data_IF_940532559313
#
_entry.id   IF_940532559313
#
_cell.length_a   1.000
_cell.length_b   1.000
_cell.length_c   1.000
_cell.angle_alpha   90.00
_cell.angle_beta   90.00
_cell.angle_gamma   90.00
#
_symmetry.space_group_name_H-M   'P 1'
#
loop_
_entity.id
_entity.type
_entity.pdbx_description
1 polymer ?
#
# COMPACT_ATOMS: atom_id res chain seq x y z
N UNK A 1 73.10 -14.86 37.73
CA UNK A 1 73.30 -16.58 37.16
C UNK A 1 71.74 -16.35 36.06
N UNK A 2 71.73 -16.92 34.91
CA UNK A 2 70.56 -17.66 34.28
C UNK A 2 69.44 -17.03 34.25
N UNK A 3 69.02 -16.69 33.34
CA UNK A 3 67.98 -16.05 32.69
C UNK A 3 66.76 -17.33 32.33
N UNK A 4 65.53 -17.20 32.15
CA UNK A 4 64.71 -17.66 31.42
C UNK A 4 63.32 -16.75 31.00
N UNK A 5 63.53 -16.37 29.69
CA UNK A 5 62.21 -16.25 29.06
C UNK A 5 61.49 -16.50 29.30
N UNK A 6 60.40 -16.91 29.23
CA UNK A 6 59.09 -17.30 28.80
C UNK A 6 58.44 -16.25 28.09
N UNK A 7 58.12 -16.71 26.49
CA UNK A 7 57.81 -16.43 25.71
C UNK A 7 56.08 -16.93 26.16
N UNK A 8 55.42 -15.80 25.76
CA UNK A 8 53.88 -15.87 25.95
C UNK A 8 53.42 -16.28 24.26
N UNK A 9 53.12 -16.85 23.63
CA UNK A 9 52.34 -16.95 22.51
C UNK A 9 50.75 -16.60 22.73
N UNK A 10 50.26 -15.68 21.93
CA UNK A 10 48.73 -15.19 22.25
C UNK A 10 48.80 -15.60 21.03
N UNK A 11 47.68 -16.70 20.87
CA UNK A 11 47.21 -16.97 19.73
C UNK A 11 46.02 -16.22 19.67
N UNK A 12 45.62 -15.45 19.03
CA UNK A 12 44.41 -15.07 18.00
C UNK A 12 43.23 -15.77 17.51
N UNK A 13 42.01 -16.00 18.13
CA UNK A 13 41.63 -17.01 17.18
C UNK A 13 40.35 -15.97 16.72
N UNK A 14 40.69 -16.17 15.29
CA UNK A 14 39.70 -15.60 14.44
C UNK A 14 38.74 -16.19 14.50
N UNK A 15 37.53 -15.25 14.73
CA UNK A 15 36.26 -15.72 14.65
C UNK A 15 35.70 -15.67 13.41
N UNK A 16 35.43 -16.49 12.28
CA UNK A 16 34.75 -16.50 11.14
C UNK A 16 33.06 -16.14 11.52
N UNK A 17 32.69 -15.25 11.27
CA UNK A 17 31.27 -15.05 11.65
C UNK A 17 30.70 -15.38 10.13
N UNK A 18 30.43 -16.31 9.68
CA UNK A 18 29.15 -16.75 9.17
C UNK A 18 27.89 -15.92 8.58
N UNK A 19 28.26 -15.02 7.86
CA UNK A 19 27.00 -13.95 7.74
C UNK A 19 25.83 -14.61 6.76
N UNK A 20 24.83 -15.41 7.35
CA UNK A 20 23.75 -16.17 6.99
C UNK A 20 23.61 -14.85 6.19
N UNK A 21 22.95 -15.00 4.78
CA UNK A 21 21.97 -14.00 3.94
C UNK A 21 20.98 -14.24 5.02
N UNK A 22 20.19 -12.67 5.14
CA UNK A 22 18.99 -12.88 5.93
C UNK A 22 18.19 -12.80 4.46
N UNK A 23 17.37 -13.76 4.33
CA UNK A 23 16.42 -13.97 3.25
C UNK A 23 15.34 -12.93 3.61
N UNK A 24 15.06 -12.21 3.22
CA UNK A 24 13.76 -11.35 3.58
C UNK A 24 12.45 -12.36 2.99
N UNK A 25 11.82 -12.81 3.91
CA UNK A 25 10.56 -13.15 3.23
C UNK A 25 9.95 -11.82 2.31
N UNK A 26 10.04 -11.70 1.24
CA UNK A 26 8.96 -11.33 0.13
C UNK A 26 8.07 -12.20 -0.43
N UNK A 27 6.91 -12.11 0.23
CA UNK A 27 6.15 -12.96 -0.15
C UNK A 27 5.31 -12.56 -1.63
N UNK A 28 6.35 -13.49 -2.51
CA UNK A 28 6.12 -13.29 -3.85
C UNK A 28 4.63 -14.75 -4.19
N UNK A 29 3.48 -14.02 -4.02
CA UNK A 29 2.82 -14.71 -4.55
C UNK A 29 2.76 -15.31 -5.88
N UNK A 30 1.90 -15.98 -6.33
CA UNK A 30 2.12 -16.11 -7.88
C UNK A 30 1.76 -15.17 -8.87
N UNK A 31 2.43 -14.53 -9.77
CA UNK A 31 2.00 -13.47 -10.76
C UNK A 31 0.94 -13.67 -11.14
N UNK A 32 -0.45 -12.97 -10.74
CA UNK A 32 -1.51 -13.24 -11.51
C UNK A 32 -1.51 -13.13 -12.95
N UNK A 33 -2.28 -14.45 -13.06
CA UNK A 33 -2.45 -14.41 -14.68
C UNK A 33 -3.31 -13.55 -15.41
N UNK A 34 -3.23 -13.76 -16.55
CA UNK A 34 -4.55 -12.40 -17.23
C UNK A 34 -5.94 -13.46 -17.05
N UNK A 35 -5.70 -15.01 -16.81
CA UNK A 35 -7.23 -15.15 -16.20
C UNK A 35 -7.85 -14.56 -15.33
N UNK A 36 -6.79 -14.64 -14.01
CA UNK A 36 -7.63 -14.21 -12.96
C UNK A 36 -7.61 -12.68 -12.88
N UNK A 37 -7.57 -11.75 -13.99
CA UNK A 37 -8.01 -10.17 -14.39
C UNK A 37 -9.30 -10.35 -14.98
N UNK A 38 -9.19 -11.13 -16.14
CA UNK A 38 -11.08 -11.58 -16.66
C UNK A 38 -11.85 -11.57 -15.73
N UNK A 39 -11.57 -12.53 -14.54
CA UNK A 39 -12.56 -12.96 -13.87
C UNK A 39 -12.88 -12.24 -12.29
N UNK A 40 -12.20 -10.90 -12.46
CA UNK A 40 -11.73 -10.28 -11.28
C UNK A 40 -13.57 -9.49 -10.89
N UNK A 41 -13.55 -9.76 -9.72
CA UNK A 41 -14.83 -8.99 -9.31
C UNK A 41 -15.14 -7.53 -8.68
N UNK A 42 -13.98 -7.18 -8.88
CA UNK A 42 -13.33 -5.79 -8.68
C UNK A 42 -12.42 -4.89 -9.95
N UNK A 43 -13.52 -3.77 -10.42
CA UNK A 43 -13.10 -2.77 -11.31
C UNK A 43 -11.19 -2.61 -11.11
N UNK A 44 -10.64 -2.63 -12.45
CA UNK A 44 -9.42 -1.78 -12.12
C UNK A 44 -9.10 -0.43 -11.98
N UNK A 45 -8.03 -0.39 -11.44
CA UNK A 45 -7.58 1.17 -10.85
C UNK A 45 -7.93 2.44 -11.82
N UNK A 46 -7.95 2.43 -12.91
CA UNK A 46 -8.65 3.57 -13.83
C UNK A 46 -9.90 3.68 -14.22
N UNK A 47 -10.71 2.76 -13.40
CA UNK A 47 -11.83 2.43 -13.86
C UNK A 47 -12.30 4.02 -13.51
N UNK A 48 -13.59 4.69 -14.23
CA UNK A 48 -14.23 5.82 -14.03
C UNK A 48 -15.18 5.54 -12.44
N UNK A 49 -15.85 4.88 -12.92
CA UNK A 49 -16.68 4.64 -11.41
C UNK A 49 -15.98 4.33 -10.08
N UNK A 50 -14.77 3.75 -10.34
CA UNK A 50 -13.74 3.69 -8.89
C UNK A 50 -13.06 4.93 -8.84
N UNK A 51 -12.90 5.85 -9.37
CA UNK A 51 -12.52 6.84 -9.49
C UNK A 51 -13.54 7.97 -9.06
N UNK A 52 -14.86 7.88 -9.36
CA UNK A 52 -15.88 8.78 -8.95
C UNK A 52 -16.37 8.56 -7.53
N UNK A 53 -16.14 7.25 -7.55
CA UNK A 53 -16.28 6.55 -6.11
C UNK A 53 -15.29 7.35 -4.73
N UNK A 54 -13.74 7.18 -5.08
CA UNK A 54 -13.00 7.89 -3.99
C UNK A 54 -13.00 9.61 -4.30
N UNK A 55 -13.48 10.19 -5.35
CA UNK A 55 -14.17 11.69 -5.46
C UNK A 55 -14.85 12.07 -4.51
N UNK A 56 -16.49 10.88 -4.68
CA UNK A 56 -17.54 11.48 -3.96
C UNK A 56 -16.68 10.99 -2.40
N UNK A 57 -16.46 9.97 -2.17
CA UNK A 57 -15.79 10.05 -0.47
C UNK A 57 -15.13 10.80 -0.11
N UNK A 58 -14.10 11.71 -0.87
CA UNK A 58 -13.05 12.61 -0.95
C UNK A 58 -13.76 13.81 -0.50
N UNK A 59 -14.41 14.23 -1.16
CA UNK A 59 -15.07 15.33 -1.30
C UNK A 59 -16.59 15.49 0.34
N UNK A 60 -17.46 14.25 0.44
CA UNK A 60 -17.84 14.19 1.33
C UNK A 60 -16.85 14.12 3.42
N UNK A 61 -15.93 13.67 3.03
CA UNK A 61 -14.57 13.38 3.99
C UNK A 61 -14.24 15.36 3.90
N UNK A 62 -13.68 15.88 2.76
CA UNK A 62 -13.07 17.76 3.17
C UNK A 62 -14.20 18.41 3.82
N UNK A 63 -15.62 18.26 3.29
CA UNK A 63 -16.66 18.51 4.15
C UNK A 63 -16.43 19.01 5.51
N UNK A 64 -17.45 16.97 5.93
CA UNK A 64 -16.97 17.11 6.91
C UNK A 64 -15.92 16.91 8.16
N UNK A 65 -15.14 16.77 7.82
CA UNK A 65 -13.47 16.64 8.46
C UNK A 65 -12.45 17.55 8.47
N UNK A 66 -12.50 18.20 7.23
CA UNK A 66 -11.43 18.88 7.21
C UNK A 66 -11.83 20.32 6.95
N UNK A 67 -13.05 20.56 6.75
CA UNK A 67 -13.89 22.09 7.31
C UNK A 67 -13.23 22.97 6.12
N UNK A 68 -13.05 22.12 4.83
CA UNK A 68 -12.49 22.74 3.85
C UNK A 68 -13.59 22.24 2.63
N UNK A 69 -13.39 23.33 1.37
CA UNK A 69 -14.48 22.63 0.29
C UNK A 69 -13.42 22.45 -1.40
N UNK A 70 -12.42 21.60 -0.66
CA UNK A 70 -11.88 21.35 -1.51
C UNK A 70 -12.22 19.93 -2.28
N UNK A 71 -11.95 19.93 -3.80
CA UNK A 71 -12.45 19.17 -4.40
C UNK A 71 -11.21 18.31 -5.09
N UNK A 72 -11.31 16.99 -5.55
CA UNK A 72 -11.10 16.56 -6.74
C UNK A 72 -11.07 16.81 -7.96
N UNK A 73 -9.79 17.33 -8.95
CA UNK A 73 -10.42 18.32 -9.90
C UNK A 73 -9.84 16.96 -11.53
N UNK A 74 -8.79 16.27 -11.01
CA UNK A 74 -8.58 15.62 -12.34
C UNK A 74 -7.80 14.14 -11.59
N UNK A 75 -8.06 13.02 -11.55
CA UNK A 75 -7.11 12.01 -11.44
C UNK A 75 -6.39 11.66 -12.82
N UNK A 76 -4.75 11.33 -12.98
CA UNK A 76 -3.73 11.09 -13.75
C UNK A 76 -2.78 9.99 -13.03
N UNK A 77 -2.21 9.29 -13.88
CA UNK A 77 -1.33 7.84 -13.63
C UNK A 77 -1.73 7.30 -12.88
N UNK A 78 -2.88 7.15 -13.00
CA UNK A 78 -3.42 5.33 -11.98
C UNK A 78 -3.11 4.51 -12.74
N UNK A 79 -2.10 3.27 -11.37
CA UNK A 79 -1.49 2.09 -11.71
C UNK A 79 -2.22 1.17 -10.27
N UNK A 80 -1.95 -0.09 -10.80
CA UNK A 80 -2.39 -0.87 -9.69
C UNK A 80 -0.45 -1.67 -9.28
N UNK A 81 -0.88 -0.96 -7.51
CA UNK A 81 0.03 -1.79 -6.74
C UNK A 81 0.23 -3.02 -6.27
N UNK A 82 -1.08 -3.47 -5.88
CA UNK A 82 -0.77 -5.07 -6.24
C UNK A 82 -2.64 -5.64 -6.04
N UNK A 83 -2.65 -7.03 -6.48
CA UNK A 83 -3.99 -7.63 -6.47
C UNK A 83 -4.23 -8.81 -5.73
N UNK A 84 -4.76 -9.02 -5.40
CA UNK A 84 -5.23 -10.43 -4.07
C UNK A 84 -6.82 -10.84 -4.60
N UNK A 85 -6.86 -11.92 -5.18
CA UNK A 85 -7.99 -12.51 -5.68
C UNK A 85 -8.67 -13.03 -4.76
N UNK A 86 -9.86 -13.34 -4.54
CA UNK A 86 -10.62 -14.16 -3.08
C UNK A 86 -9.80 -15.58 -3.30
N UNK A 87 -10.09 -15.91 -2.48
CA UNK A 87 -9.30 -17.55 -1.74
C UNK A 87 -9.81 -18.12 -0.40
N UNK A 88 -9.92 -19.50 -0.27
CA UNK A 88 -10.47 -19.82 1.14
C UNK A 88 -9.74 -19.16 1.83
N UNK A 89 -8.52 -18.80 2.14
CA UNK A 89 -8.08 -18.16 3.06
C UNK A 89 -8.73 -16.53 3.44
N UNK A 90 -8.50 -16.15 1.97
CA UNK A 90 -8.86 -14.72 1.60
C UNK A 90 -10.44 -14.77 1.06
N UNK A 91 -11.09 -14.14 2.12
CA UNK A 91 -12.77 -13.67 1.43
C UNK A 91 -13.19 -12.77 1.20
N UNK A 92 -12.23 -11.66 0.74
CA UNK A 92 -11.62 -9.96 0.78
C UNK A 92 -10.93 -10.08 -0.79
N UNK A 93 -11.50 -10.59 -2.08
CA UNK A 93 -10.82 -9.78 -2.87
C UNK A 93 -10.48 -8.07 -2.84
N UNK A 94 -8.91 -7.77 -3.27
CA UNK A 94 -8.41 -6.30 -3.01
C UNK A 94 -7.64 -5.88 -4.04
N UNK A 95 -7.74 -5.01 -4.64
CA UNK A 95 -6.97 -4.38 -5.24
C UNK A 95 -6.36 -3.07 -4.95
N UNK A 96 -4.65 -2.52 -4.71
CA UNK A 96 -4.63 -1.49 -4.27
C UNK A 96 -4.10 -0.74 -5.48
N UNK A 97 -4.02 1.03 -5.45
CA UNK A 97 -4.18 1.07 -6.56
C UNK A 97 -3.11 2.86 -5.94
N UNK A 98 -2.38 3.66 -6.53
CA UNK A 98 -2.01 4.63 -6.76
C UNK A 98 -2.12 5.57 -7.58
N UNK A 99 -2.08 6.94 -7.75
CA UNK A 99 -2.70 7.71 -8.94
C UNK A 99 -1.88 9.35 -8.00
N UNK A 100 -2.07 9.99 -9.32
CA UNK A 100 -1.94 11.19 -8.64
C UNK A 100 -3.43 12.07 -8.57
N UNK A 101 -3.72 12.96 -8.29
CA UNK A 101 -5.26 14.36 -8.09
C UNK A 101 -4.71 15.16 -8.10
N UNK A 102 -5.17 16.68 -9.35
CA UNK A 102 -4.76 17.28 -8.55
C UNK A 102 -6.33 18.27 -8.01
N UNK A 103 -5.77 19.07 -6.84
CA UNK A 103 -6.39 19.40 -6.22
C UNK A 103 -6.99 20.74 -6.31
N UNK A 104 -8.03 21.44 -5.72
CA UNK A 104 -9.01 22.36 -6.61
C UNK A 104 -7.83 23.81 -5.50
N UNK A 105 -7.05 23.52 -4.65
CA UNK A 105 -5.83 23.78 -4.15
C UNK A 105 -4.79 24.43 -5.28
N UNK A 106 -5.38 23.80 -6.00
CA UNK A 106 -4.02 23.90 -7.21
C UNK A 106 -2.51 23.35 -7.08
N UNK A 107 -3.08 21.92 -6.06
CA UNK A 107 -1.88 20.93 -5.51
C UNK A 107 -1.91 19.93 -6.20
N UNK A 108 -0.80 18.81 -6.69
CA UNK A 108 -0.93 18.03 -7.41
C UNK A 108 -0.50 17.16 -6.10
N UNK A 109 -1.29 15.91 -5.86
CA UNK A 109 -0.70 15.24 -4.48
C UNK A 109 -0.89 13.99 -4.85
N UNK A 110 -0.29 12.97 -4.45
CA UNK A 110 -0.70 11.51 -4.43
C UNK A 110 -1.88 10.98 -3.77
N UNK A 111 -2.49 10.21 -4.22
CA UNK A 111 -3.72 9.47 -4.06
C UNK A 111 -3.41 8.09 -3.57
N UNK A 112 -3.91 7.24 -2.92
CA UNK A 112 -3.79 6.25 -2.35
C UNK A 112 -5.09 5.32 -2.29
N UNK A 113 -5.67 4.11 -3.03
CA UNK A 113 -6.97 3.85 -2.84
C UNK A 113 -6.75 2.24 -2.71
N UNK A 114 -8.03 1.38 -2.44
CA UNK A 114 -7.88 0.12 -2.56
C UNK A 114 -10.10 0.35 -3.31
N UNK A 115 -9.64 -0.92 -3.95
CA UNK A 115 -11.17 -1.72 -4.48
C UNK A 115 -11.36 -3.01 -3.96
N UNK A 116 -12.61 -3.30 -3.04
CA UNK A 116 -12.33 -4.53 -2.31
C UNK A 116 -14.31 -5.05 -2.54
N UNK A 117 -14.11 -6.75 -2.93
CA UNK A 117 -15.02 -7.27 -2.56
C UNK A 117 -14.89 -8.21 -1.87
N UNK A 118 -16.22 -8.51 -1.31
CA UNK A 118 -17.89 -8.17 -1.29
C UNK A 118 -17.80 -6.93 -0.06
N UNK A 119 -17.17 -5.31 -1.05
CA UNK A 119 -17.29 -4.71 1.09
C UNK A 119 -18.08 -3.30 0.66
N UNK A 120 -19.60 -3.90 -0.81
CA UNK A 120 -20.54 -2.69 -1.29
C UNK A 120 -21.23 -2.41 0.27
N UNK A 121 -22.61 -1.95 -0.25
CA UNK A 121 -23.13 -1.81 0.71
C UNK A 121 -24.16 -3.20 1.04
N UNK A 122 -24.38 -3.40 2.48
CA UNK A 122 -24.71 -4.58 2.57
C UNK A 122 -23.87 -5.91 2.58
N UNK A 123 -22.95 -5.73 2.35
CA UNK A 123 -21.58 -6.66 1.56
C UNK A 123 -22.23 -7.13 0.37
N UNK A 124 -22.73 -6.20 -0.37
CA UNK A 124 -22.96 -6.23 -1.80
C UNK A 124 -21.85 -5.41 -2.92
N UNK A 125 -21.19 -6.21 -3.88
CA UNK A 125 -20.95 -5.67 -4.63
C UNK A 125 -19.16 -5.32 -4.19
N UNK A 126 -18.93 -4.27 -5.03
CA UNK A 126 -17.35 -3.57 -4.61
C UNK A 126 -17.71 -2.37 -4.13
N UNK A 127 -16.51 -1.91 -3.28
CA UNK A 127 -16.64 -0.59 -2.38
C UNK A 127 -15.16 -0.10 -3.09
N UNK A 128 -14.63 1.65 -2.80
CA UNK A 128 -13.67 1.64 -3.63
C UNK A 128 -13.71 2.86 -1.67
N UNK A 129 -12.20 2.91 -1.46
CA UNK A 129 -11.64 3.69 -0.47
C UNK A 129 -10.66 4.19 -0.77
N UNK A 130 -10.19 5.40 -0.70
CA UNK A 130 -9.20 6.63 -0.92
C UNK A 130 -9.12 6.88 0.27
N UNK A 131 -7.12 7.71 -0.34
CA UNK A 131 -6.68 8.09 0.95
C UNK A 131 -5.87 9.58 -0.13
N UNK A 132 -5.80 10.80 0.01
CA UNK A 132 -5.06 11.82 -0.51
C UNK A 132 -3.79 12.26 0.22
N UNK A 133 -2.77 12.13 -0.23
CA UNK A 133 -1.68 12.19 0.78
C UNK A 133 -1.69 13.56 1.20
N UNK A 134 -1.48 13.76 2.77
CA UNK A 134 -1.37 15.23 3.17
C UNK A 134 -2.74 15.85 3.75
N UNK A 135 -4.05 15.19 3.57
CA UNK A 135 -4.88 15.72 3.35
C UNK A 135 -5.50 14.61 4.66
N UNK A 136 -5.36 13.58 4.88
CA UNK A 136 -6.10 12.77 6.04
C UNK A 136 -5.52 13.57 7.37
N UNK A 137 -5.66 13.99 7.82
CA UNK A 137 -5.38 15.13 9.19
C UNK A 137 -5.77 14.44 10.26
N UNK A 138 -6.94 13.85 9.97
CA UNK A 138 -7.49 12.60 11.51
C UNK A 138 -6.83 11.42 11.55
N UNK A 139 -5.76 11.12 10.07
CA UNK A 139 -5.12 9.71 10.12
C UNK A 139 -5.98 8.37 10.42
N UNK A 140 -7.04 8.52 9.44
CA UNK A 140 -8.20 7.51 9.15
C UNK A 140 -7.58 6.04 8.48
N UNK A 141 -6.74 6.91 7.72
CA UNK A 141 -5.34 5.83 7.04
C UNK A 141 -4.38 5.62 7.57
N UNK A 142 -4.67 6.14 9.04
CA UNK A 142 -2.85 6.32 9.35
C UNK A 142 -1.77 7.19 9.12
N UNK A 143 -0.84 7.43 9.45
CA UNK A 143 0.20 8.34 8.71
C UNK A 143 0.63 8.35 7.20
N UNK A 144 0.11 8.99 6.67
CA UNK A 144 0.30 9.12 5.26
C UNK A 144 0.05 8.13 4.26
N UNK A 145 -1.32 7.75 5.02
CA UNK A 145 -2.67 6.91 3.70
C UNK A 145 -1.65 5.66 4.21
N UNK A 146 -1.01 4.59 5.39
CA UNK A 146 0.02 3.75 5.49
C UNK A 146 -0.99 2.74 5.17
N UNK A 147 -2.02 2.67 5.25
CA UNK A 147 -3.36 1.22 5.53
C UNK A 147 -4.18 1.30 4.12
N UNK A 148 -3.85 1.82 3.24
CA UNK A 148 -4.07 1.78 1.44
C UNK A 148 -2.79 2.27 0.81
N UNK A 149 -1.38 1.98 1.58
CA UNK A 149 -0.02 2.06 1.15
C UNK A 149 0.61 1.38 1.35
N UNK A 150 0.23 0.13 1.20
CA UNK A 150 0.85 -1.12 1.88
C UNK A 150 1.82 -1.94 0.99
N UNK A 151 2.19 -1.41 -0.47
CA UNK A 151 2.60 -1.89 -1.22
C UNK A 151 3.49 -0.77 -2.02
#
# INVERSE_FOLDING_TARGET
MRDRLLSLVTGAALALGSTLPAWSADYYGPEPTQQMYSDALVPSCGDSKVLAAVEDQFEHGAVEMLQTGVVIEEFSQMFEKAYFPMSEDRPIERRYCQGEAMISDGQKRTVYYTVSYPMGYASIGWKAEGCVLGLDKWLIYGANCQSLRRF
#
